data_IF_398840198050
#
_entry.id   IF_398840198050
#
_cell.length_a   1.000
_cell.length_b   1.000
_cell.length_c   1.000
_cell.angle_alpha   90.00
_cell.angle_beta   90.00
_cell.angle_gamma   90.00
#
_symmetry.space_group_name_H-M   'P 1'
#
loop_
_entity.id
_entity.type
_entity.pdbx_description
1 polymer ?
#
# COMPACT_ATOMS: atom_id res chain seq x y z
N UNK A 1 20.49 6.86 -13.36
CA UNK A 1 19.49 8.11 -13.00
C UNK A 1 20.14 8.74 -12.10
N UNK A 2 20.04 9.88 -11.88
CA UNK A 2 20.20 10.29 -10.53
C UNK A 2 19.31 10.43 -9.41
N UNK A 3 19.14 10.25 -8.14
CA UNK A 3 18.25 9.99 -7.26
C UNK A 3 17.06 10.95 -7.55
N UNK A 4 17.08 12.05 -7.54
CA UNK A 4 16.51 13.53 -7.55
C UNK A 4 15.48 13.46 -8.77
N UNK A 5 16.27 12.64 -9.90
CA UNK A 5 15.51 12.94 -11.34
C UNK A 5 14.66 11.74 -11.16
N UNK A 6 14.69 10.94 -10.76
CA UNK A 6 14.01 9.65 -10.91
C UNK A 6 12.52 10.09 -9.86
N UNK A 7 12.84 10.81 -8.63
CA UNK A 7 12.05 11.27 -7.99
C UNK A 7 10.62 12.44 -8.26
N UNK A 8 11.69 13.34 -9.24
CA UNK A 8 11.08 14.20 -9.57
C UNK A 8 9.99 13.90 -11.31
N UNK A 9 10.07 12.71 -11.77
CA UNK A 9 9.73 12.04 -12.84
C UNK A 9 8.40 11.49 -12.52
N UNK A 10 8.49 10.71 -11.23
CA UNK A 10 7.35 9.95 -10.73
C UNK A 10 6.14 10.93 -10.24
N UNK A 11 6.89 12.09 -9.39
CA UNK A 11 5.86 13.47 -9.07
C UNK A 11 4.96 14.03 -10.22
N UNK A 12 5.92 14.37 -11.19
CA UNK A 12 5.47 14.78 -12.35
C UNK A 12 3.93 14.11 -13.09
N UNK A 13 4.85 12.62 -13.18
CA UNK A 13 3.93 11.91 -13.63
C UNK A 13 2.46 11.56 -13.01
N UNK A 14 2.30 11.50 -11.23
CA UNK A 14 1.96 11.65 -11.02
C UNK A 14 0.50 13.07 -10.82
N UNK A 15 1.36 14.16 -10.80
CA UNK A 15 0.59 15.52 -11.17
C UNK A 15 0.00 15.81 -12.51
N UNK A 16 0.51 15.21 -13.37
CA UNK A 16 -0.10 15.27 -15.31
C UNK A 16 -1.53 13.60 -14.91
N UNK A 17 -1.25 12.56 -14.33
CA UNK A 17 -2.56 11.98 -14.06
C UNK A 17 -3.69 12.17 -13.26
N UNK A 18 -3.43 12.95 -12.40
CA UNK A 18 -4.52 13.58 -11.75
C UNK A 18 -4.47 15.35 -12.53
N UNK A 19 -4.22 15.84 -12.85
CA UNK A 19 -4.50 16.84 -14.23
C UNK A 19 -5.35 16.04 -15.28
N UNK A 20 -5.45 15.11 -16.05
CA UNK A 20 -5.64 14.61 -16.51
C UNK A 20 -6.81 14.01 -15.99
N UNK A 21 -7.34 13.37 -15.18
CA UNK A 21 -8.39 13.04 -14.16
C UNK A 21 -9.44 14.37 -14.26
N UNK A 22 -8.81 15.29 -14.07
CA UNK A 22 -9.81 16.29 -13.77
C UNK A 22 -10.11 16.77 -14.78
N UNK A 23 -9.36 17.13 -16.01
CA UNK A 23 -9.75 17.25 -17.28
C UNK A 23 -10.70 16.61 -17.63
N UNK A 24 -10.89 15.33 -17.78
CA UNK A 24 -11.76 14.42 -18.35
C UNK A 24 -13.19 14.43 -16.63
N UNK A 25 -13.25 15.01 -16.10
CA UNK A 25 -14.52 15.04 -14.98
C UNK A 25 -14.74 16.74 -15.28
N UNK A 26 -14.70 17.64 -16.00
CA UNK A 26 -15.08 18.76 -16.01
C UNK A 26 -15.39 18.79 -17.88
N UNK A 27 -14.79 17.83 -18.27
CA UNK A 27 -15.70 17.84 -19.70
C UNK A 27 -16.85 16.61 -20.02
N UNK A 28 -17.31 16.21 -18.86
CA UNK A 28 -18.17 15.43 -19.25
C UNK A 28 -18.15 14.35 -19.85
N UNK A 29 -17.25 13.68 -20.01
CA UNK A 29 -17.09 12.70 -21.47
C UNK A 29 -16.84 11.34 -20.83
N UNK A 30 -16.86 11.27 -19.45
CA UNK A 30 -16.96 9.91 -18.79
C UNK A 30 -17.55 9.78 -17.62
N UNK A 31 -18.59 11.37 -17.18
CA UNK A 31 -19.92 10.91 -16.45
C UNK A 31 -20.79 11.85 -16.96
N UNK A 32 -21.94 11.42 -16.55
CA UNK A 32 -23.28 12.32 -16.69
C UNK A 32 -23.21 13.16 -15.52
N UNK A 33 -23.22 14.66 -15.78
CA UNK A 33 -23.40 15.71 -15.07
C UNK A 33 -24.71 15.45 -13.92
N UNK A 34 -24.67 14.66 -13.09
CA UNK A 34 -26.10 14.80 -11.74
C UNK A 34 -25.58 14.71 -10.80
N UNK A 35 -26.50 14.73 -9.57
CA UNK A 35 -26.40 14.67 -8.53
C UNK A 35 -25.75 13.17 -7.66
N UNK A 36 -24.93 13.05 -6.70
CA UNK A 36 -24.18 11.76 -6.55
C UNK A 36 -24.57 11.54 -5.15
N UNK A 37 -25.96 10.65 -4.60
CA UNK A 37 -26.41 10.81 -3.49
C UNK A 37 -25.26 10.67 -2.08
N UNK A 38 -24.79 10.18 -2.22
CA UNK A 38 -23.54 10.04 -0.66
C UNK A 38 -23.55 11.44 -0.16
N UNK A 39 -23.13 12.48 -1.08
CA UNK A 39 -23.08 13.42 -0.41
C UNK A 39 -24.33 14.43 -0.82
N UNK A 40 -25.29 14.58 -2.05
CA UNK A 40 -25.87 15.58 -2.85
C UNK A 40 -25.42 16.08 -3.49
N UNK A 41 -24.22 16.08 -4.04
CA UNK A 41 -23.62 17.46 -4.64
C UNK A 41 -23.23 16.60 -6.02
N UNK A 42 -22.96 17.93 -6.97
CA UNK A 42 -22.95 17.27 -8.45
C UNK A 42 -21.40 16.67 -8.58
N UNK A 43 -21.82 15.32 -9.53
CA UNK A 43 -20.75 14.72 -9.60
C UNK A 43 -19.09 14.80 -9.47
N UNK A 44 -19.02 15.94 -10.68
CA UNK A 44 -17.99 16.05 -10.81
C UNK A 44 -16.77 16.79 -9.09
N UNK A 45 -17.77 17.39 -8.26
CA UNK A 45 -17.60 17.26 -7.15
C UNK A 45 -17.08 16.31 -6.75
N UNK A 46 -18.04 15.45 -6.02
CA UNK A 46 -17.92 14.08 -5.88
C UNK A 46 -16.94 13.52 -6.17
N UNK A 47 -16.95 13.29 -7.76
CA UNK A 47 -15.47 12.38 -8.19
C UNK A 47 -13.98 13.20 -7.76
N UNK A 48 -13.94 14.54 -7.86
CA UNK A 48 -12.54 15.02 -7.55
C UNK A 48 -12.32 14.69 -6.46
N UNK A 49 -13.13 14.35 -5.47
CA UNK A 49 -13.16 14.68 -3.95
C UNK A 49 -12.79 12.73 -3.83
N UNK A 50 -13.42 11.50 -4.49
CA UNK A 50 -13.06 10.55 -4.71
C UNK A 50 -11.66 10.21 -5.42
N UNK A 51 -11.52 10.62 -6.28
CA UNK A 51 -10.75 10.03 -7.10
C UNK A 51 -8.91 10.74 -6.78
N UNK A 52 -9.20 12.01 -6.30
CA UNK A 52 -7.88 12.90 -6.13
C UNK A 52 -7.56 12.85 -4.79
N UNK A 53 -8.77 13.87 -4.09
CA UNK A 53 -8.42 14.48 -2.86
C UNK A 53 -8.27 13.24 -1.49
N UNK A 54 -8.96 12.24 -1.83
CA UNK A 54 -8.96 11.00 -0.48
C UNK A 54 -7.77 10.38 -1.08
N UNK A 55 -7.69 10.09 -1.94
CA UNK A 55 -6.31 8.59 -2.30
C UNK A 55 -5.24 9.56 -2.23
N UNK A 56 -4.88 10.95 -2.26
CA UNK A 56 -3.54 11.31 -2.09
C UNK A 56 -3.82 12.18 -0.71
N UNK A 57 -4.21 12.72 -0.28
CA UNK A 57 -4.38 13.64 0.97
C UNK A 57 -4.51 12.47 2.26
N UNK A 58 -5.33 11.89 1.95
CA UNK A 58 -5.69 10.51 2.53
C UNK A 58 -4.65 9.47 2.69
N UNK A 59 -3.47 8.98 1.93
CA UNK A 59 -2.39 8.53 2.11
C UNK A 59 -1.37 9.73 2.81
N UNK A 60 -1.27 10.74 2.60
CA UNK A 60 -0.15 11.78 3.65
C UNK A 60 -0.46 11.49 4.80
N UNK A 61 -1.84 11.43 5.26
CA UNK A 61 -2.46 11.53 6.63
C UNK A 61 -1.65 10.20 7.32
N UNK A 62 -2.22 9.25 6.29
CA UNK A 62 -2.04 7.71 7.17
C UNK A 62 -0.81 7.48 6.98
N UNK A 63 -0.27 7.52 6.15
CA UNK A 63 2.05 7.67 6.25
C UNK A 63 2.43 8.06 7.01
N UNK A 64 2.32 9.22 7.39
CA UNK A 64 2.30 10.06 9.00
C UNK A 64 2.02 9.49 10.01
N UNK A 65 0.72 8.95 10.66
CA UNK A 65 0.56 8.43 11.44
C UNK A 65 0.80 7.29 11.65
N UNK A 66 -0.14 6.08 10.72
CA UNK A 66 -0.24 4.47 10.98
C UNK A 66 0.85 4.15 11.35
N UNK A 67 2.16 4.48 10.74
CA UNK A 67 3.10 3.64 10.94
C UNK A 67 3.82 3.43 12.30
N UNK A 68 3.63 4.58 13.13
CA UNK A 68 4.19 5.30 14.40
C UNK A 68 3.31 4.86 15.34
N UNK A 69 2.19 3.94 14.84
CA UNK A 69 0.91 3.27 16.31
C UNK A 69 1.13 1.96 15.65
N UNK A 70 0.76 1.48 14.36
CA UNK A 70 0.89 -0.13 14.01
C UNK A 70 2.31 -0.51 14.51
N UNK A 71 3.64 -0.06 13.88
CA UNK A 71 4.61 -1.27 14.08
C UNK A 71 4.90 -1.18 15.75
N UNK A 72 4.85 0.03 16.37
CA UNK A 72 5.01 -0.92 17.80
C UNK A 72 3.83 -1.42 18.30
N UNK A 73 2.85 -1.63 18.25
CA UNK A 73 1.86 -2.72 18.59
C UNK A 73 1.96 -4.09 17.59
N UNK A 74 2.55 -3.75 16.53
CA UNK A 74 3.14 -5.30 15.72
C UNK A 74 4.15 -5.81 16.62
N UNK A 75 5.62 -5.31 16.62
CA UNK A 75 6.00 -5.69 17.22
C UNK A 75 6.20 -5.96 19.22
N UNK A 76 4.51 -5.34 20.05
CA UNK A 76 4.18 -6.16 21.41
C UNK A 76 3.82 -7.61 21.14
N UNK A 77 2.93 -7.97 19.76
CA UNK A 77 2.36 -8.88 19.47
C UNK A 77 3.39 -9.87 19.26
N UNK A 78 4.14 -9.79 18.01
CA UNK A 78 4.96 -10.80 17.79
C UNK A 78 5.74 -11.20 18.89
N UNK A 79 6.25 -9.83 19.78
CA UNK A 79 7.18 -10.36 20.90
C UNK A 79 6.58 -11.15 22.36
N UNK A 80 4.54 -11.28 22.21
CA UNK A 80 3.63 -11.92 23.21
C UNK A 80 4.00 -13.13 22.44
N UNK A 81 4.28 -13.46 20.85
CA UNK A 81 3.91 -14.95 20.18
C UNK A 81 5.12 -15.90 20.20
N UNK A 82 6.26 -15.04 20.14
CA UNK A 82 7.72 -15.37 19.59
C UNK A 82 8.35 -14.81 20.87
N UNK A 83 8.19 -16.18 22.18
CA UNK A 83 8.34 -16.39 23.33
C UNK A 83 9.97 -16.56 23.79
N UNK A 84 11.53 -15.83 23.77
CA UNK A 84 12.76 -16.87 23.79
C UNK A 84 13.13 -15.74 22.58
N UNK A 85 13.06 -15.04 22.01
CA UNK A 85 13.85 -14.34 20.75
C UNK A 85 13.90 -12.83 21.50
N UNK A 86 15.09 -12.40 21.04
CA UNK A 86 15.39 -10.44 21.37
C UNK A 86 15.00 -9.64 19.84
N UNK A 87 14.54 -8.69 20.60
CA UNK A 87 14.74 -7.67 18.74
C UNK A 87 15.76 -6.77 18.82
N UNK A 88 16.57 -6.46 17.62
CA UNK A 88 17.85 -5.61 17.64
C UNK A 88 17.15 -5.30 15.93
N UNK A 89 18.57 -4.43 15.41
CA UNK A 89 18.83 -3.66 14.00
C UNK A 89 19.80 -3.96 13.62
N UNK A 90 20.25 -4.04 12.23
CA UNK A 90 21.34 -3.93 11.73
C UNK A 90 21.64 -2.71 11.38
N UNK A 91 22.75 -1.79 11.81
CA UNK A 91 22.99 -0.75 10.82
C UNK A 91 23.70 -0.38 9.30
N UNK A 92 21.98 -0.83 8.78
CA UNK A 92 22.44 -0.36 7.24
C UNK A 92 21.55 0.45 6.86
N UNK A 93 22.34 1.30 5.77
CA UNK A 93 21.81 2.65 5.31
C UNK A 93 20.59 2.25 4.63
N UNK A 94 19.84 1.91 4.45
CA UNK A 94 18.55 1.58 3.86
C UNK A 94 18.29 2.84 2.55
N UNK A 95 18.26 3.04 1.65
CA UNK A 95 17.62 3.89 0.82
C UNK A 95 16.32 3.27 -0.24
N UNK A 96 14.95 4.25 0.52
CA UNK A 96 14.34 3.76 0.40
C UNK A 96 13.56 4.19 -1.40
N UNK A 97 14.62 5.48 -1.98
CA UNK A 97 13.91 5.85 -3.17
C UNK A 97 14.83 4.83 -4.24
N UNK A 98 15.15 4.14 -4.32
CA UNK A 98 16.21 2.91 -4.82
C UNK A 98 14.84 2.25 -5.74
N UNK A 99 14.95 2.71 -6.93
CA UNK A 99 13.89 2.15 -7.99
C UNK A 99 13.02 0.86 -7.92
N UNK A 100 13.88 0.55 -8.11
CA UNK A 100 13.48 -1.14 -7.59
C UNK A 100 12.74 -1.41 -6.62
N UNK A 101 13.15 -0.57 -5.22
CA UNK A 101 12.36 -0.91 -4.03
C UNK A 101 11.07 0.02 -4.39
N UNK A 102 11.54 1.05 -4.86
CA UNK A 102 9.93 1.81 -5.52
C UNK A 102 8.73 1.06 -5.98
N UNK A 103 9.75 0.48 -7.34
CA UNK A 103 8.73 0.15 -8.41
C UNK A 103 8.03 -1.30 -7.78
N UNK A 104 8.53 -2.03 -7.06
CA UNK A 104 8.26 -3.66 -6.06
C UNK A 104 7.62 -3.01 -4.89
N UNK A 105 7.49 -1.27 -4.32
CA UNK A 105 6.03 -1.16 -3.26
C UNK A 105 5.23 -0.72 -4.33
N UNK A 106 5.12 0.35 -5.14
CA UNK A 106 4.22 0.80 -5.87
C UNK A 106 3.27 -0.72 -6.71
N UNK A 107 4.02 -1.81 -6.74
CA UNK A 107 3.39 -2.98 -7.39
C UNK A 107 2.18 -3.72 -6.02
N UNK A 108 3.11 -3.64 -4.94
CA UNK A 108 1.91 -3.92 -3.64
C UNK A 108 1.08 -3.28 -3.19
N UNK A 109 1.53 -1.75 -3.44
CA UNK A 109 0.41 -1.16 -3.16
C UNK A 109 -1.16 -1.36 -4.14
N UNK A 110 -0.63 -1.24 -5.71
CA UNK A 110 -1.57 -1.99 -6.46
C UNK A 110 -2.26 -3.54 -6.23
N UNK A 111 -1.41 -4.27 -6.00
CA UNK A 111 -2.11 -5.46 -5.33
C UNK A 111 -2.95 -5.30 -4.19
N UNK A 112 -2.72 -4.74 -3.18
CA UNK A 112 -3.36 -4.68 -2.12
C UNK A 112 -4.69 -3.62 -2.28
N UNK A 113 -4.83 -2.46 -2.95
CA UNK A 113 -5.61 -1.58 -3.47
C UNK A 113 -6.66 -2.39 -4.01
N UNK A 114 -6.43 -3.53 -5.11
CA UNK A 114 -7.72 -4.23 -5.66
C UNK A 114 -8.12 -5.12 -4.88
N UNK A 115 -7.51 -5.61 -3.78
CA UNK A 115 -8.04 -6.90 -3.07
C UNK A 115 -8.65 -6.10 -2.00
N UNK A 116 -8.46 -5.02 -1.41
CA UNK A 116 -9.55 -4.12 -0.38
C UNK A 116 -10.70 -3.78 -0.98
N UNK A 117 -10.52 -3.20 -2.49
CA UNK A 117 -11.93 -2.60 -3.06
C UNK A 117 -12.65 -3.66 -3.74
N UNK A 118 -12.28 -4.68 -3.83
CA UNK A 118 -13.47 -5.99 -4.07
C UNK A 118 -14.10 -6.42 -2.79
N UNK A 119 -13.42 -5.87 -1.41
CA UNK A 119 -14.10 -5.95 -0.31
C UNK A 119 -15.18 -4.69 -0.21
N UNK A 120 -14.69 -3.73 -0.40
CA UNK A 120 -15.37 -1.92 -0.30
C UNK A 120 -16.78 -2.44 -1.12
N UNK A 121 -16.38 -3.11 -2.44
CA UNK A 121 -17.70 -3.22 -3.13
C UNK A 121 -18.83 -4.30 -2.81
N UNK A 122 -18.32 -5.04 -1.96
CA UNK A 122 -19.46 -5.51 -1.30
C UNK A 122 -19.77 -4.78 -0.15
N UNK A 123 -19.40 -4.12 0.47
CA UNK A 123 -19.70 -3.54 1.91
C UNK A 123 -20.50 -1.99 1.05
N UNK A 124 -20.23 -1.54 0.22
CA UNK A 124 -21.03 -0.14 -0.30
C UNK A 124 -21.91 -0.32 -0.64
N UNK A 125 -22.72 0.68 -1.34
CA UNK A 125 -24.36 -0.05 -2.32
C UNK A 125 -23.84 1.02 -3.31
N UNK A 126 -23.47 0.56 -4.71
CA UNK A 126 -23.42 1.40 -5.68
C UNK A 126 -24.05 2.48 -6.20
N UNK A 127 -25.45 2.59 -5.50
CA UNK A 127 -26.50 3.15 -5.58
C UNK A 127 -26.09 4.82 -4.86
N UNK A 128 -25.59 4.67 -4.03
CA UNK A 128 -25.05 5.83 -2.98
C UNK A 128 -23.82 6.90 -3.65
N UNK A 129 -22.92 6.07 -4.77
CA UNK A 129 -22.35 6.85 -5.40
C UNK A 129 -21.77 7.01 -6.85
N UNK A 130 -23.19 6.49 -7.24
CA UNK A 130 -23.64 6.73 -8.58
C UNK A 130 -24.25 8.16 -9.02
N UNK A 131 -24.32 8.63 -10.39
CA UNK A 131 -25.35 9.58 -10.50
C UNK A 131 -27.00 8.85 -10.46
N UNK A 132 -28.05 9.87 -9.80
CA UNK A 132 -29.16 9.62 -9.78
C UNK A 132 -29.72 9.18 -11.24
N UNK A 133 -30.31 8.05 -11.42
CA UNK A 133 -30.68 7.68 -12.64
C UNK A 133 -29.99 6.69 -13.57
N UNK A 134 -28.65 6.46 -13.05
CA UNK A 134 -27.97 5.55 -13.43
C UNK A 134 -28.32 4.36 -13.36
N UNK A 135 -28.46 3.23 -14.60
CA UNK A 135 -29.61 2.26 -14.65
C UNK A 135 -28.80 1.33 -15.56
N UNK A 136 -28.87 0.05 -15.93
CA UNK A 136 -28.10 -0.57 -17.14
C UNK A 136 -27.60 -2.22 -16.02
N UNK A 137 -26.53 -2.60 -17.03
CA UNK A 137 -25.87 -4.14 -15.66
C UNK A 137 -25.49 -3.29 -14.19
N UNK A 138 -24.96 -4.51 -13.95
CA UNK A 138 -24.75 -4.87 -12.61
C UNK A 138 -23.74 -3.57 -12.00
N UNK A 139 -24.36 -2.68 -11.41
CA UNK A 139 -23.47 -1.08 -11.03
C UNK A 139 -22.41 -1.45 -10.27
N UNK A 140 -22.30 -2.64 -9.44
CA UNK A 140 -20.68 -2.42 -8.64
C UNK A 140 -20.24 -3.03 -9.66
N UNK A 141 -20.10 -2.74 -10.68
CA UNK A 141 -19.25 -3.03 -12.06
C UNK A 141 -18.91 -2.32 -12.89
N UNK A 142 -19.85 -0.85 -12.44
CA UNK A 142 -19.93 0.68 -13.04
C UNK A 142 -18.32 0.93 -12.77
N UNK A 143 -17.56 1.72 -13.96
CA UNK A 143 -16.69 2.42 -13.67
C UNK A 143 -16.32 3.12 -12.79
N UNK A 144 -16.86 4.46 -12.28
CA UNK A 144 -17.19 5.25 -11.72
C UNK A 144 -17.44 4.47 -9.70
N UNK A 145 -17.85 3.29 -10.27
CA UNK A 145 -18.00 2.92 -8.46
C UNK A 145 -16.73 2.45 -7.68
N UNK A 146 -16.17 1.48 -8.99
CA UNK A 146 -14.99 0.81 -9.08
C UNK A 146 -13.77 2.34 -8.48
N UNK A 147 -13.81 3.02 -9.52
CA UNK A 147 -12.81 4.24 -8.77
C UNK A 147 -12.91 4.81 -8.05
N UNK A 148 -14.38 4.75 -7.07
CA UNK A 148 -14.54 5.03 -5.75
C UNK A 148 -14.08 4.71 -4.67
N UNK A 149 -14.16 3.11 -5.05
CA UNK A 149 -13.90 1.81 -3.95
C UNK A 149 -12.29 1.70 -3.92
N UNK A 150 -11.65 1.66 -5.18
CA UNK A 150 -10.33 2.09 -5.34
C UNK A 150 -9.39 3.12 -4.31
N UNK A 151 -10.06 4.21 -4.61
CA UNK A 151 -9.89 5.31 -3.92
C UNK A 151 -9.56 5.50 -2.71
N UNK A 152 -10.86 5.12 -2.08
CA UNK A 152 -10.48 4.79 -0.76
C UNK A 152 -10.00 3.65 -0.43
N UNK A 153 -9.71 2.79 -0.99
CA UNK A 153 -8.85 1.54 -0.69
C UNK A 153 -7.59 1.85 -0.87
N UNK A 154 -6.87 3.01 -1.37
CA UNK A 154 -5.46 3.70 -1.60
C UNK A 154 -5.30 4.31 -0.32
N UNK A 155 -5.63 4.74 0.52
CA UNK A 155 -4.99 5.08 1.72
C UNK A 155 -5.04 4.13 2.61
N UNK A 156 -6.14 3.53 2.63
CA UNK A 156 -5.33 2.37 3.87
C UNK A 156 -4.83 1.05 3.32
N UNK A 157 -4.64 0.94 1.99
CA UNK A 157 -3.28 0.14 1.44
C UNK A 157 -1.77 0.93 1.74
N UNK A 158 -2.20 2.18 1.67
CA UNK A 158 -0.96 2.84 1.95
C UNK A 158 -0.43 2.63 3.50
N UNK A 159 -1.73 2.87 4.20
CA UNK A 159 -1.57 2.75 5.83
C UNK A 159 -0.72 1.42 6.26
N UNK A 160 -1.26 0.16 5.46
CA UNK A 160 -0.94 -1.17 5.81
C UNK A 160 0.48 -1.48 5.33
N UNK A 161 0.36 -1.31 3.90
CA UNK A 161 2.38 -1.08 3.67
C UNK A 161 3.34 -0.51 4.26
N UNK A 162 2.69 0.47 5.04
CA UNK A 162 4.13 1.41 4.95
C UNK A 162 4.80 0.94 6.70
N UNK A 163 3.38 0.06 7.44
CA UNK A 163 4.26 -0.24 8.56
C UNK A 163 5.19 -1.18 8.06
N UNK A 164 5.28 -2.56 7.03
CA UNK A 164 5.85 -2.82 6.74
C UNK A 164 7.42 -1.94 6.02
N UNK A 165 7.14 -1.21 5.61
CA UNK A 165 8.38 -0.28 4.52
C UNK A 165 8.94 0.09 6.05
N UNK A 166 8.43 0.64 6.49
CA UNK A 166 9.19 1.20 8.42
C UNK A 166 9.63 0.41 9.06
N UNK A 167 9.24 -0.66 9.20
CA UNK A 167 10.38 -1.91 9.94
C UNK A 167 11.38 -2.45 8.89
N UNK A 168 11.64 -2.44 7.55
CA UNK A 168 12.67 -2.85 6.60
C UNK A 168 13.40 -1.81 6.44
N UNK A 169 12.87 -0.70 6.34
CA UNK A 169 13.64 0.53 6.32
C UNK A 169 14.69 0.88 7.68
N UNK A 170 14.12 0.07 8.57
CA UNK A 170 14.61 0.34 10.27
C UNK A 170 15.92 -0.63 10.18
N UNK A 171 15.51 -1.49 9.09
CA UNK A 171 16.71 -3.52 9.28
C UNK A 171 16.22 -4.00 10.75
N UNK A 172 14.91 -3.78 11.13
CA UNK A 172 14.33 -4.27 12.38
C UNK A 172 14.67 -5.96 11.94
N UNK A 173 15.41 -6.68 13.24
CA UNK A 173 15.38 -7.95 12.76
C UNK A 173 15.28 -8.52 14.16
N UNK A 174 14.98 -10.03 14.35
CA UNK A 174 14.70 -10.74 15.31
C UNK A 174 15.52 -11.92 15.32
N UNK A 175 15.65 -12.18 16.62
CA UNK A 175 16.78 -13.07 16.51
C UNK A 175 17.14 -13.96 18.44
N UNK A 176 17.23 -15.43 18.09
CA UNK A 176 17.76 -16.38 18.94
C UNK A 176 19.12 -16.41 19.46
N UNK A 177 19.54 -15.96 20.91
CA UNK A 177 20.82 -16.78 20.81
C UNK A 177 20.77 -18.48 21.68
N UNK A 178 20.65 -19.56 21.39
CA UNK A 178 20.72 -20.52 21.83
C UNK A 178 21.82 -20.45 22.83
N UNK A 179 20.94 -21.30 24.08
CA UNK A 179 21.82 -21.48 25.35
C UNK A 179 22.74 -22.86 24.94
N UNK A 180 23.94 -22.80 25.75
CA UNK A 180 25.27 -23.80 25.12
C UNK A 180 24.57 -25.36 25.08
N UNK A 181 23.34 -25.75 25.89
CA UNK A 181 22.89 -26.87 25.84
C UNK A 181 21.91 -27.43 24.91
N UNK A 182 21.56 -26.05 24.52
CA UNK A 182 20.13 -26.73 23.64
C UNK A 182 21.24 -27.28 21.88
N UNK A 183 22.41 -26.88 21.69
CA UNK A 183 22.88 -27.16 20.32
C UNK A 183 22.30 -26.45 18.95
N UNK A 184 21.60 -25.64 19.38
CA UNK A 184 21.18 -25.42 18.08
C UNK A 184 21.84 -23.68 17.44
N UNK A 185 20.99 -23.58 16.24
CA UNK A 185 21.91 -22.57 15.54
C UNK A 185 21.68 -21.65 15.35
N UNK A 186 22.06 -20.11 15.25
CA UNK A 186 21.39 -18.93 15.57
C UNK A 186 20.25 -18.51 14.61
N UNK A 187 19.57 -18.02 15.32
CA UNK A 187 18.13 -17.88 14.29
C UNK A 187 18.17 -16.39 14.06
N UNK A 188 18.22 -15.86 12.85
CA UNK A 188 17.91 -14.57 12.64
C UNK A 188 17.09 -14.27 11.59
N UNK A 189 16.07 -13.19 11.78
CA UNK A 189 14.75 -12.74 10.91
C UNK A 189 14.53 -11.78 10.66
N UNK A 190 14.52 -10.91 9.92
CA UNK A 190 13.82 -9.40 9.18
C UNK A 190 12.42 -9.49 9.89
N UNK A 191 12.03 -8.66 10.35
CA UNK A 191 10.94 -8.80 11.66
C UNK A 191 9.41 -8.27 10.27
N UNK A 192 10.34 -7.50 9.17
CA UNK A 192 8.63 -7.04 8.48
C UNK A 192 8.83 -7.95 7.21
N UNK A 193 9.22 -9.30 7.25
CA UNK A 193 8.66 -10.45 6.19
C UNK A 193 7.32 -11.30 6.85
N UNK A 194 7.49 -11.09 8.26
CA UNK A 194 5.77 -12.09 8.94
C UNK A 194 5.22 -11.07 8.40
N UNK A 195 5.07 -9.48 8.80
CA UNK A 195 4.17 -8.84 8.85
C UNK A 195 3.50 -8.84 6.94
N UNK A 196 4.82 -8.54 6.23
CA UNK A 196 4.64 -8.53 4.87
C UNK A 196 3.76 -9.43 4.08
N UNK A 197 4.41 -10.66 4.69
CA UNK A 197 4.50 -12.15 3.63
C UNK A 197 2.52 -12.44 4.06
N UNK A 198 2.11 -12.00 5.17
CA UNK A 198 0.51 -11.76 5.00
C UNK A 198 0.36 -11.07 3.89
N UNK A 199 0.49 -9.65 4.26
CA UNK A 199 0.07 -8.62 3.26
C UNK A 199 -0.33 -9.71 1.60
N UNK A 200 1.00 -10.00 1.19
CA UNK A 200 1.22 -10.11 0.20
C UNK A 200 0.00 -11.61 0.27
N UNK A 201 0.47 -12.74 0.32
CA UNK A 201 -0.61 -13.55 0.72
C UNK A 201 -2.14 -13.02 0.27
N UNK A 202 -2.67 -12.13 0.97
CA UNK A 202 -3.92 -11.46 1.45
C UNK A 202 -4.19 -10.76 -0.16
N UNK A 203 -3.43 -10.21 -0.59
CA UNK A 203 -3.32 -9.22 -2.01
C UNK A 203 -3.46 -10.23 -3.37
N UNK A 204 -2.02 -11.20 -3.10
CA UNK A 204 -2.08 -12.24 -4.65
C UNK A 204 -2.89 -12.38 -5.13
N UNK A 205 -3.61 -13.30 -4.18
CA UNK A 205 -4.48 -14.25 -4.71
C UNK A 205 -5.82 -13.40 -5.30
N UNK A 206 -6.38 -12.14 -3.78
CA UNK A 206 -7.60 -11.82 -4.36
C UNK A 206 -7.69 -10.71 -5.46
N UNK A 207 -6.67 -10.42 -5.55
CA UNK A 207 -6.09 -9.62 -7.15
C UNK A 207 -6.57 -10.59 -8.11
N UNK A 208 -5.64 -11.50 -8.10
CA UNK A 208 -5.78 -12.22 -9.65
C UNK A 208 -7.45 -12.52 -10.35
N UNK A 209 -7.95 -13.17 -9.00
CA UNK A 209 -9.53 -13.62 -9.35
C UNK A 209 -10.55 -12.19 -9.50
N UNK A 210 -10.11 -11.21 -8.90
CA UNK A 210 -11.08 -10.09 -8.65
C UNK A 210 -10.79 -9.58 -10.35
N UNK A 211 -9.78 -9.22 -10.77
CA UNK A 211 -9.47 -8.77 -11.95
C UNK A 211 -9.81 -9.58 -13.06
N UNK A 212 -10.20 -10.97 -13.07
CA UNK A 212 -10.30 -11.86 -14.38
C UNK A 212 -11.77 -11.88 -14.48
N UNK A 213 -12.70 -11.94 -12.88
CA UNK A 213 -14.21 -11.88 -13.11
C UNK A 213 -14.80 -10.39 -13.39
N UNK A 214 -14.21 -9.44 -13.04
CA UNK A 214 -14.79 -8.29 -13.26
C UNK A 214 -14.60 -7.72 -15.05
N UNK A 215 -13.12 -8.27 -15.44
CA UNK A 215 -13.00 -8.21 -16.63
C UNK A 215 -14.00 -9.32 -17.51
N UNK A 216 -14.21 -10.32 -17.43
CA UNK A 216 -14.48 -11.03 -18.15
C UNK A 216 -16.42 -10.69 -18.00
N UNK A 217 -16.65 -10.08 -16.90
CA UNK A 217 -18.16 -9.92 -16.75
C UNK A 217 -18.15 -8.49 -17.83
N UNK A 218 -17.47 -7.75 -17.86
CA UNK A 218 -17.88 -6.42 -18.61
C UNK A 218 -17.09 -6.63 -20.15
N UNK A 219 -16.71 -7.35 -20.28
CA UNK A 219 -16.52 -8.26 -21.59
C UNK A 219 -17.79 -8.76 -21.96
N UNK A 220 -18.44 -9.62 -21.58
CA UNK A 220 -19.95 -10.34 -21.44
C UNK A 220 -21.14 -8.84 -21.81
N UNK A 221 -20.78 -8.25 -21.33
CA UNK A 221 -21.53 -6.74 -21.22
C UNK A 221 -21.01 -5.51 -22.60
N UNK A 222 -20.15 -5.98 -23.09
CA UNK A 222 -19.66 -5.33 -24.12
C UNK A 222 -19.03 -3.96 -23.63
N UNK A 223 -18.75 -4.10 -22.25
CA UNK A 223 -18.41 -2.80 -22.13
C UNK A 223 -16.61 -2.79 -21.81
N UNK A 224 -15.94 -2.73 -23.24
CA UNK A 224 -14.68 -2.99 -23.58
C UNK A 224 -13.88 -2.31 -23.30
N UNK A 225 -13.96 -0.94 -23.12
CA UNK A 225 -13.38 0.16 -22.49
C UNK A 225 -13.11 0.21 -20.63
N UNK A 226 -14.26 0.22 -20.62
CA UNK A 226 -14.23 -0.11 -19.24
C UNK A 226 -13.67 -1.76 -18.20
N UNK A 227 -13.55 -2.55 -19.55
CA UNK A 227 -12.84 -3.84 -19.27
C UNK A 227 -11.22 -3.78 -18.90
N UNK A 228 -10.73 -2.94 -19.88
CA UNK A 228 -9.56 -2.66 -20.13
C UNK A 228 -9.07 -1.64 -18.87
N UNK A 229 -10.19 -0.87 -18.41
CA UNK A 229 -9.62 0.04 -17.36
C UNK A 229 -9.66 -0.02 -16.07
N UNK A 230 -10.55 -1.41 -15.66
CA UNK A 230 -10.34 -2.03 -14.61
C UNK A 230 -8.84 -2.62 -14.02
N UNK A 231 -7.93 -2.80 -15.03
CA UNK A 231 -6.32 -2.72 -14.77
C UNK A 231 -5.56 -1.72 -14.70
N UNK A 232 -6.32 -0.02 -14.92
CA UNK A 232 -5.50 1.14 -15.20
C UNK A 232 -5.96 1.87 -13.77
N UNK A 233 -7.60 1.57 -13.35
CA UNK A 233 -7.98 2.68 -11.94
C UNK A 233 -7.14 1.98 -11.21
N UNK A 234 -6.40 0.61 -10.30
CA UNK A 234 -5.55 0.56 -9.35
C UNK A 234 -3.93 0.70 -9.38
N UNK A 235 -3.83 1.31 -10.65
CA UNK A 235 -2.47 1.97 -11.11
C UNK A 235 -2.73 3.30 -10.53
N UNK A 236 -3.27 3.98 -11.33
CA UNK A 236 -4.12 5.54 -10.63
C UNK A 236 -3.79 5.40 -9.21
N UNK A 237 -4.55 4.86 -8.67
CA UNK A 237 -4.29 4.63 -7.32
C UNK A 237 -2.84 4.37 -6.40
N UNK A 238 -2.23 3.45 -7.04
CA UNK A 238 -0.71 3.82 -6.60
C UNK A 238 0.11 5.06 -7.42
N UNK A 239 -0.18 5.65 -8.36
CA UNK A 239 0.35 6.73 -8.56
C UNK A 239 -0.01 7.80 -7.29
N UNK A 240 -0.96 7.95 -6.67
CA UNK A 240 -1.35 9.11 -6.58
C UNK A 240 -1.14 8.86 -4.96
N UNK A 241 -0.64 7.30 -4.46
CA UNK A 241 0.40 6.89 -3.28
C UNK A 241 1.55 7.75 -3.29
N UNK A 242 2.46 8.30 -4.23
CA UNK A 242 3.80 8.56 -4.71
C UNK A 242 3.96 9.57 -3.87
N UNK A 243 3.27 10.79 -4.05
CA UNK A 243 3.50 12.24 -2.92
C UNK A 243 3.59 11.58 -1.48
N UNK A 244 2.67 10.62 -0.45
CA UNK A 244 2.77 10.17 0.98
C UNK A 244 4.35 9.53 0.75
N UNK A 245 4.62 8.57 -0.29
CA UNK A 245 5.81 7.97 -0.30
C UNK A 245 6.95 8.56 -0.22
N UNK A 246 7.13 10.18 -0.69
CA UNK A 246 8.04 10.67 -0.70
C UNK A 246 8.50 11.27 0.69
N UNK A 247 6.85 11.61 1.13
CA UNK A 247 7.06 12.19 2.48
C UNK A 247 7.90 11.20 3.72
N UNK A 248 7.18 10.14 3.78
CA UNK A 248 7.25 8.53 4.14
C UNK A 248 9.24 8.63 3.95
N UNK A 249 9.37 8.61 2.86
CA UNK A 249 10.92 8.35 2.60
C UNK A 249 11.78 9.79 3.53
N UNK A 250 11.32 11.04 3.41
CA UNK A 250 11.89 11.70 3.78
C UNK A 250 12.22 12.00 5.64
N UNK A 251 11.13 11.48 5.98
CA UNK A 251 10.68 11.89 7.16
C UNK A 251 11.48 10.20 7.81
N UNK A 252 12.01 9.09 6.91
CA UNK A 252 12.44 8.33 7.50
C UNK A 252 12.11 6.65 9.03
N UNK A 253 12.76 6.16 9.08
CA UNK A 253 12.33 5.09 9.82
C UNK A 253 13.46 4.66 10.70
N UNK A 254 14.78 5.55 11.80
CA UNK A 254 15.50 4.95 12.02
C UNK A 254 15.07 5.65 13.51
N UNK A 255 13.79 6.30 13.94
CA UNK A 255 13.25 6.31 15.23
C UNK A 255 12.59 4.96 15.79
N UNK A 256 12.70 4.03 14.83
CA UNK A 256 12.22 2.72 15.46
C UNK A 256 13.20 1.82 15.95
N UNK A 257 14.27 2.25 16.11
CA UNK A 257 15.44 1.88 16.37
C UNK A 257 15.69 2.26 18.04
N UNK A 258 15.07 3.11 18.79
CA UNK A 258 15.14 3.73 20.05
C UNK A 258 15.07 2.66 20.85
N UNK A 259 15.87 2.78 21.27
CA UNK A 259 16.21 1.19 22.80
C UNK A 259 16.39 -0.12 22.26
N UNK A 260 16.79 -0.03 21.06
CA UNK A 260 16.71 -1.87 20.47
C UNK A 260 18.57 -1.57 20.09
N UNK A 261 19.13 -2.70 20.76
CA UNK A 261 20.46 -2.93 20.58
C UNK A 261 21.20 -3.27 18.96
N UNK A 262 22.11 -2.42 18.88
CA UNK A 262 22.36 -2.77 17.14
C UNK A 262 22.85 -4.06 17.40
N UNK A 263 22.73 -4.42 16.30
CA UNK A 263 23.51 -6.20 16.25
C UNK A 263 24.58 -6.03 15.71
N UNK A 264 26.12 -6.08 15.97
CA UNK A 264 27.25 -5.83 15.60
C UNK A 264 27.55 -7.42 14.91
N UNK A 265 28.65 -7.25 14.14
CA UNK A 265 29.40 -8.27 13.62
C UNK A 265 30.01 -8.96 14.80
N UNK A 266 29.42 -10.71 14.55
CA UNK A 266 30.33 -11.37 15.20
C UNK A 266 31.65 -11.58 14.95
N UNK A 267 32.47 -11.36 14.83
CA UNK A 267 34.26 -11.70 14.60
C UNK A 267 34.34 -13.08 14.66
N UNK A 268 35.32 -13.66 14.33
CA UNK A 268 35.70 -15.29 14.64
C UNK A 268 35.97 -15.33 16.09
N UNK A 269 36.88 -13.92 16.75
CA UNK A 269 37.19 -14.10 17.76
C UNK A 269 36.17 -14.26 19.23
N UNK A 270 35.05 -13.64 18.90
CA UNK A 270 33.44 -13.87 19.62
C UNK A 270 32.78 -15.24 18.89
N UNK A 271 33.32 -15.91 18.25
CA UNK A 271 32.91 -17.00 17.84
C UNK A 271 33.72 -18.24 18.64
N UNK A 272 34.84 -17.86 19.34
CA UNK A 272 36.13 -18.64 19.97
C UNK A 272 35.97 -18.71 20.78
N UNK A 273 34.57 -18.87 21.44
CA UNK A 273 34.12 -19.65 22.99
C UNK A 273 33.84 -21.00 22.91
N UNK A 274 34.50 -21.77 21.35
CA UNK A 274 34.56 -23.16 20.88
C UNK A 274 36.26 -23.68 21.39
N UNK A 275 36.91 -23.06 22.09
CA UNK A 275 38.35 -23.90 21.79
C UNK A 275 38.26 -24.12 23.32
N UNK A 276 38.21 -25.43 23.93
CA UNK A 276 38.50 -25.94 24.97
C UNK A 276 38.49 -27.55 24.41
#
# INVERSE_FOLDING_TARGET
MPRKTLATILLLFSFVAAFIVIVELFSGFIIRIDTVPIFGWVSTVTYMIFWIVIPMIGSILVILIVPRILTPLFMLIKKSLNRGYNDGYIDIEMNPLRGKKIGTRLLYLYLLIVALSVIFSSLFDPLEFLPVGTTGFDLRYHIAFIWCMMSIATPIAVSLWSVSWAMEDASLIHYKIPSKEEGELYEIEPVYKTYSSYLKGFAGLSTLFSLVVIFNYLMDVNQVFSAISVFLVPFNGALNAIPAYFIYAMIGSKWLRKNKRGVKYLSESDLDLYTE
#
